data_IF_311332697026
#
_entry.id   IF_311332697026
#
_cell.length_a   1.000
_cell.length_b   1.000
_cell.length_c   1.000
_cell.angle_alpha   90.00
_cell.angle_beta   90.00
_cell.angle_gamma   90.00
#
_symmetry.space_group_name_H-M   'P 1'
#
loop_
_entity.id
_entity.type
_entity.pdbx_description
1 polymer ?
#
# COMPACT_ATOMS: atom_id res chain seq x y z
N UNK A 1 15.52 -0.32 -2.99
CA UNK A 1 14.72 0.08 -1.36
C UNK A 1 16.11 -0.04 -1.09
N UNK A 2 16.15 0.39 0.26
CA UNK A 2 16.96 -0.06 0.87
C UNK A 2 17.05 -1.28 1.76
N UNK A 3 18.41 -1.76 1.99
CA UNK A 3 18.35 -2.97 2.14
C UNK A 3 17.99 -3.62 3.98
N UNK A 4 17.68 -2.50 4.82
CA UNK A 4 16.85 -3.08 6.13
C UNK A 4 15.96 -2.55 6.27
N UNK A 5 14.75 -2.32 4.77
CA UNK A 5 13.47 -1.86 5.10
C UNK A 5 12.88 -2.71 5.03
N UNK A 6 12.00 -3.04 5.82
CA UNK A 6 10.97 -4.25 6.26
C UNK A 6 9.20 -3.75 5.52
N UNK A 7 9.05 -4.66 4.56
CA UNK A 7 8.11 -4.73 3.34
C UNK A 7 7.00 -4.82 3.74
N UNK A 8 5.60 -4.37 3.54
CA UNK A 8 4.62 -4.64 4.14
C UNK A 8 4.08 -6.59 3.92
N UNK A 9 3.21 -6.45 4.62
CA UNK A 9 3.19 -8.19 4.57
C UNK A 9 3.05 -8.84 3.08
N UNK A 10 3.26 -9.98 2.68
CA UNK A 10 3.09 -10.50 1.23
C UNK A 10 1.81 -11.37 1.07
N UNK A 11 1.71 -12.20 1.96
CA UNK A 11 0.25 -12.31 1.92
C UNK A 11 -0.76 -12.18 3.47
N UNK A 12 -1.46 -11.13 3.55
CA UNK A 12 -2.04 -10.44 4.82
C UNK A 12 -3.36 -11.46 5.13
N UNK A 13 -4.06 -11.85 6.01
CA UNK A 13 -4.89 -12.27 6.34
C UNK A 13 -6.46 -12.24 5.85
N UNK A 14 -7.48 -12.17 5.59
CA UNK A 14 -8.54 -11.61 5.42
C UNK A 14 -9.28 -11.59 6.62
N UNK A 15 -9.64 -10.32 7.24
CA UNK A 15 -9.89 -10.30 8.37
C UNK A 15 -11.06 -10.89 8.59
N UNK A 16 -11.93 -11.01 9.66
CA UNK A 16 -13.40 -11.10 10.33
C UNK A 16 -14.32 -10.41 9.81
N UNK A 17 -13.75 -8.87 10.59
CA UNK A 17 -14.54 -7.86 10.37
C UNK A 17 -14.96 -7.54 9.17
N UNK A 18 -16.24 -7.20 8.30
CA UNK A 18 -16.83 -6.93 7.65
C UNK A 18 -16.94 -5.61 7.38
N UNK A 19 -15.87 -4.37 7.14
CA UNK A 19 -16.18 -3.15 6.80
C UNK A 19 -17.71 -2.84 6.01
N UNK A 20 -18.43 -1.69 6.58
CA UNK A 20 -19.77 -1.15 6.28
C UNK A 20 -19.64 -0.92 4.92
N UNK A 21 -20.70 -0.93 4.03
CA UNK A 21 -20.92 -0.56 2.69
C UNK A 21 -20.21 1.04 2.12
N UNK A 22 -19.77 1.59 1.82
CA UNK A 22 -19.11 3.09 1.89
C UNK A 22 -17.75 3.21 2.47
N UNK A 23 -17.55 2.22 3.27
CA UNK A 23 -16.42 2.38 4.24
C UNK A 23 -14.99 2.98 3.81
N UNK A 24 -14.39 3.72 3.65
CA UNK A 24 -12.82 4.28 3.31
C UNK A 24 -11.72 4.21 4.36
N UNK A 25 -10.77 3.79 3.43
CA UNK A 25 -9.13 3.43 4.36
C UNK A 25 -9.01 5.09 4.08
N UNK A 26 -9.03 5.79 4.57
CA UNK A 26 -8.66 7.44 4.82
C UNK A 26 -7.41 7.59 5.23
N UNK A 27 -6.34 6.16 5.39
CA UNK A 27 -4.58 6.59 5.60
C UNK A 27 -4.00 5.77 5.18
N UNK A 28 -3.49 5.76 3.94
CA UNK A 28 -2.96 4.63 2.89
C UNK A 28 -2.06 5.56 1.98
N UNK A 29 -0.85 4.55 1.39
CA UNK A 29 0.50 5.07 1.12
C UNK A 29 0.45 4.59 -0.36
N UNK A 30 1.07 5.10 -1.83
CA UNK A 30 1.62 4.56 -2.76
C UNK A 30 3.05 4.93 -2.79
N UNK A 31 4.03 3.70 -3.04
CA UNK A 31 5.11 4.06 -3.13
C UNK A 31 5.65 3.45 -4.75
N UNK A 32 5.98 4.57 -5.50
CA UNK A 32 6.69 4.24 -6.97
C UNK A 32 5.23 3.44 -7.70
N UNK A 33 5.74 3.12 -9.48
CA UNK A 33 7.17 2.25 -9.47
C UNK A 33 8.22 3.26 -9.47
N UNK A 34 9.54 2.94 -8.44
CA UNK A 34 10.48 4.36 -8.58
C UNK A 34 11.08 4.50 -9.93
N UNK A 35 10.83 3.76 -11.24
CA UNK A 35 11.21 3.89 -12.56
C UNK A 35 9.99 4.51 -13.11
N UNK A 36 8.64 5.03 -12.68
CA UNK A 36 8.20 5.73 -13.17
C UNK A 36 7.74 6.98 -12.45
N UNK A 37 8.49 7.09 -11.10
CA UNK A 37 7.95 8.04 -10.32
C UNK A 37 8.92 8.30 -9.30
N UNK A 38 10.39 8.85 -9.40
CA UNK A 38 11.72 8.95 -8.99
C UNK A 38 11.28 9.22 -7.57
N UNK A 39 11.83 8.96 -6.34
CA UNK A 39 11.63 8.97 -5.19
C UNK A 39 12.61 10.54 -4.46
N UNK A 40 11.82 11.70 -3.92
CA UNK A 40 13.30 12.53 -4.08
C UNK A 40 14.65 12.29 -3.27
N UNK A 41 15.60 12.68 -3.86
CA UNK A 41 17.15 12.99 -3.13
C UNK A 41 17.32 12.78 -1.92
N UNK A 42 16.26 13.49 -1.26
CA UNK A 42 16.64 13.87 0.49
C UNK A 42 15.32 13.21 1.28
N UNK A 43 14.92 12.17 0.10
CA UNK A 43 14.39 11.05 1.04
C UNK A 43 15.05 10.29 2.54
N UNK A 44 14.63 10.24 3.67
CA UNK A 44 15.30 9.30 4.62
C UNK A 44 15.31 7.69 4.38
N UNK A 45 14.47 7.22 2.99
CA UNK A 45 14.43 5.78 3.07
C UNK A 45 13.90 5.19 1.70
N UNK A 46 14.20 4.43 1.15
CA UNK A 46 13.94 3.89 -0.05
C UNK A 46 12.84 2.90 -0.19
N UNK A 47 11.89 2.87 0.08
CA UNK A 47 10.99 1.71 0.12
C UNK A 47 11.00 0.38 -0.87
N UNK A 48 10.09 -0.19 -0.82
CA UNK A 48 9.72 -1.18 -1.83
C UNK A 48 8.66 -0.54 -2.85
N UNK A 49 8.47 -1.10 -3.94
CA UNK A 49 7.45 -0.43 -4.84
C UNK A 49 6.23 -1.08 -4.49
N UNK A 50 5.38 -0.26 -4.08
CA UNK A 50 3.58 -0.88 -4.17
C UNK A 50 2.71 0.53 -5.22
N UNK A 51 3.06 0.07 -5.58
CA UNK A 51 1.84 0.76 -6.84
C UNK A 51 0.32 1.02 -6.15
N UNK A 52 0.07 2.26 -7.03
CA UNK A 52 -1.81 2.24 -6.89
C UNK A 52 -2.30 0.97 -7.39
N UNK A 53 -2.26 0.18 -8.03
CA UNK A 53 -3.51 -1.35 -8.62
C UNK A 53 -3.02 -2.05 -7.66
N UNK A 54 -1.71 -2.48 -6.62
CA UNK A 54 -1.77 -3.41 -5.50
C UNK A 54 -2.09 -2.89 -4.23
N UNK A 55 -2.31 -1.52 -4.03
CA UNK A 55 -3.19 -1.15 -3.16
C UNK A 55 -4.62 -1.07 -3.26
N UNK A 56 -5.09 -1.08 -4.86
CA UNK A 56 -6.69 -0.81 -4.83
C UNK A 56 -7.01 -2.54 -4.67
N UNK A 57 -5.88 -3.99 -5.15
CA UNK A 57 -6.01 -4.97 -5.08
C UNK A 57 -6.34 -5.34 -3.04
N UNK A 58 -5.39 -4.80 -2.46
CA UNK A 58 -5.32 -4.47 -1.02
C UNK A 58 -6.88 -4.04 -0.23
N UNK A 59 -6.90 -3.03 -1.07
CA UNK A 59 -8.80 -2.44 -0.61
C UNK A 59 -10.06 -3.39 -0.68
N UNK A 60 -10.11 -4.29 -2.05
CA UNK A 60 -10.95 -4.50 -2.44
C UNK A 60 -10.82 -5.78 -1.25
N UNK A 61 -9.55 -6.48 -1.53
CA UNK A 61 -9.47 -7.78 -0.03
C UNK A 61 -9.83 -7.39 0.97
N UNK A 62 -9.83 -6.47 1.52
CA UNK A 62 -9.98 -6.06 3.33
C UNK A 62 -11.08 -5.47 3.40
N UNK A 63 -12.56 -5.40 2.01
CA UNK A 63 -13.75 -5.39 2.13
C UNK A 63 -13.72 -3.32 2.07
N UNK A 64 -12.91 -2.47 1.79
CA UNK A 64 -12.76 -1.27 2.02
C UNK A 64 -13.52 -0.76 0.04
N UNK A 65 -14.14 0.26 0.18
CA UNK A 65 -14.74 0.76 -1.22
C UNK A 65 -13.90 1.82 -1.57
N UNK A 66 -13.40 2.42 -1.07
CA UNK A 66 -12.53 3.60 -1.56
C UNK A 66 -11.76 3.73 -0.37
N UNK A 67 -10.18 4.36 -1.18
CA UNK A 67 -9.07 4.73 -0.38
C UNK A 67 -8.75 6.15 -1.54
#
# INVERSE_FOLDING_TARGET
MDPDWLPFHPAPRRPRFVPPKGSVDAHCHVFGPGAQFPYAPERRYTPCDAPKTKLWGLRDYLGFERN
#
